data_IF_530200966380
#
_entry.id   IF_530200966380
#
_cell.length_a   1.000
_cell.length_b   1.000
_cell.length_c   1.000
_cell.angle_alpha   90.00
_cell.angle_beta   90.00
_cell.angle_gamma   90.00
#
_symmetry.space_group_name_H-M   'P 1'
#
loop_
_entity.id
_entity.type
_entity.pdbx_description
1 polymer ?
#
# COMPACT_ATOMS: atom_id res chain seq x y z
N UNK A 1 4.89 -6.18 2.89
CA UNK A 1 5.01 -6.66 1.84
C UNK A 1 6.27 -6.01 0.80
N UNK A 2 5.75 -5.49 -0.16
CA UNK A 2 7.16 -4.63 -1.27
C UNK A 2 8.56 -4.33 -0.06
N UNK A 3 8.22 -3.70 0.89
CA UNK A 3 9.09 -3.02 1.29
C UNK A 3 10.70 -4.49 2.26
N UNK A 4 9.72 -5.59 2.30
CA UNK A 4 10.45 -7.00 2.90
C UNK A 4 11.32 -7.04 1.72
N UNK A 5 10.96 -6.79 0.28
CA UNK A 5 11.24 -6.95 -1.27
C UNK A 5 12.78 -6.44 -1.36
N UNK A 6 12.72 -5.31 -1.08
CA UNK A 6 13.75 -4.21 -1.71
C UNK A 6 14.63 -4.89 -0.29
N UNK A 7 14.05 -4.61 0.90
CA UNK A 7 15.52 -4.60 1.97
C UNK A 7 16.45 -6.36 1.97
N UNK A 8 15.51 -7.22 1.43
CA UNK A 8 16.39 -8.39 1.08
C UNK A 8 16.90 -8.08 -0.36
N UNK A 9 16.97 -7.68 -1.11
CA UNK A 9 17.17 -7.64 -2.81
C UNK A 9 18.28 -6.64 -2.36
N UNK A 10 18.37 -5.44 -1.70
CA UNK A 10 19.24 -4.40 -1.12
C UNK A 10 20.34 -5.38 -0.40
N UNK A 11 20.12 -5.75 0.64
CA UNK A 11 21.20 -6.95 1.66
C UNK A 11 22.10 -7.65 0.85
N UNK A 12 21.48 -8.22 -0.48
CA UNK A 12 21.91 -9.04 -0.93
C UNK A 12 23.08 -8.63 -2.00
N UNK A 13 22.33 -7.38 -3.12
CA UNK A 13 23.20 -6.72 -3.40
C UNK A 13 24.60 -5.62 -3.47
N UNK A 14 24.32 -5.37 -1.86
CA UNK A 14 25.09 -4.83 -0.83
C UNK A 14 26.36 -5.65 -0.56
N UNK A 15 26.27 -6.57 0.17
CA UNK A 15 26.95 -7.92 0.18
C UNK A 15 27.75 -8.49 -0.95
N UNK A 16 27.19 -8.30 -2.19
CA UNK A 16 27.86 -8.90 -2.73
C UNK A 16 29.24 -7.75 -3.23
N UNK A 17 28.39 -6.47 -3.59
CA UNK A 17 28.97 -4.94 -3.87
C UNK A 17 30.08 -4.98 -2.86
N UNK A 18 30.56 -4.80 -1.56
CA UNK A 18 31.08 -5.03 -0.54
C UNK A 18 32.07 -5.85 -0.33
N UNK A 19 32.45 -7.13 -1.28
CA UNK A 19 33.01 -8.20 -2.08
C UNK A 19 33.57 -7.63 -2.82
N UNK A 20 33.49 -7.11 -4.00
CA UNK A 20 33.89 -6.43 -5.06
C UNK A 20 33.72 -7.79 -5.57
N UNK A 21 32.12 -8.80 -5.62
CA UNK A 21 31.38 -9.78 -6.49
C UNK A 21 30.49 -8.87 -7.11
N UNK A 22 29.84 -9.71 -8.27
CA UNK A 22 28.25 -9.04 -8.57
C UNK A 22 27.50 -10.41 -8.48
N UNK A 23 26.27 -9.84 -7.65
CA UNK A 23 25.29 -10.70 -7.30
C UNK A 23 23.95 -10.59 -8.38
N UNK A 24 23.70 -11.35 -9.20
CA UNK A 24 22.48 -11.16 -9.58
C UNK A 24 20.94 -11.72 -9.48
N UNK A 25 19.75 -10.94 -9.43
CA UNK A 25 18.77 -11.26 -8.92
C UNK A 25 17.83 -11.87 -10.01
N UNK A 26 16.67 -12.89 -9.49
CA UNK A 26 15.99 -13.59 -10.34
C UNK A 26 15.36 -12.55 -11.54
N UNK A 27 14.93 -12.80 -12.66
CA UNK A 27 14.05 -11.68 -13.46
C UNK A 27 12.77 -11.98 -13.14
N UNK A 28 12.55 -10.66 -13.17
CA UNK A 28 10.88 -10.27 -12.57
C UNK A 28 10.25 -10.64 -13.75
N UNK A 29 9.25 -12.01 -13.77
CA UNK A 29 8.14 -12.78 -14.11
C UNK A 29 6.94 -12.06 -15.07
N UNK A 30 6.65 -10.84 -13.95
CA UNK A 30 5.79 -9.80 -14.38
C UNK A 30 5.85 -8.45 -13.59
N UNK A 31 6.26 -7.27 -14.60
CA UNK A 31 6.16 -5.98 -14.00
C UNK A 31 5.15 -5.29 -13.81
N UNK A 32 4.98 -4.14 -12.60
CA UNK A 32 3.68 -3.71 -11.92
C UNK A 32 3.39 -2.78 -13.17
N UNK A 33 3.88 -2.80 -14.75
CA UNK A 33 2.93 -2.00 -15.79
C UNK A 33 1.89 -3.46 -16.33
N UNK A 34 2.41 -4.52 -16.33
CA UNK A 34 1.61 -5.73 -16.94
C UNK A 34 0.65 -5.99 -16.02
N UNK A 35 0.54 -6.47 -14.39
CA UNK A 35 -0.11 -5.99 -13.65
C UNK A 35 -1.36 -4.98 -13.51
N UNK A 36 -0.92 -3.73 -13.95
CA UNK A 36 -1.47 -2.56 -13.73
C UNK A 36 -2.80 -2.53 -15.22
N UNK A 37 -2.22 -2.47 -16.47
CA UNK A 37 -2.92 -3.17 -17.63
C UNK A 37 -3.35 -4.23 -17.34
N UNK A 38 -3.33 -5.08 -16.91
CA UNK A 38 -4.32 -7.00 -16.54
C UNK A 38 -5.45 -6.54 -15.63
N UNK A 39 -5.32 -5.49 -14.53
CA UNK A 39 -6.30 -5.10 -13.86
C UNK A 39 -7.49 -4.14 -14.39
N UNK A 40 -6.95 -3.30 -15.09
CA UNK A 40 -7.81 -2.55 -15.84
C UNK A 40 -8.64 -2.99 -16.60
N UNK A 41 -7.70 -4.45 -17.95
CA UNK A 41 -9.25 -4.76 -18.41
C UNK A 41 -9.91 -5.99 -17.64
N UNK A 42 -9.41 -6.27 -16.80
CA UNK A 42 -10.25 -7.52 -15.80
C UNK A 42 -11.48 -6.45 -15.21
N UNK A 43 -11.39 -5.38 -14.99
CA UNK A 43 -12.56 -4.58 -14.62
C UNK A 43 -13.29 -4.59 -15.62
N UNK A 44 -12.91 -3.49 -16.86
CA UNK A 44 -13.28 -3.56 -18.07
C UNK A 44 -14.19 -4.57 -18.57
N UNK A 45 -13.96 -5.80 -18.65
CA UNK A 45 -14.53 -7.34 -18.33
C UNK A 45 -15.99 -7.38 -17.97
N UNK A 46 -16.63 -6.49 -16.75
CA UNK A 46 -17.86 -6.66 -16.40
C UNK A 46 -17.46 -6.84 -14.38
N UNK A 47 -16.15 -7.28 -14.41
CA UNK A 47 -15.82 -7.36 -12.56
C UNK A 47 -16.21 -6.13 -12.01
N UNK A 48 -15.92 -4.83 -12.41
CA UNK A 48 -15.80 -3.98 -12.09
C UNK A 48 -17.32 -3.45 -11.60
N UNK A 49 -18.15 -3.39 -12.65
CA UNK A 49 -19.48 -3.39 -12.46
C UNK A 49 -19.82 -4.39 -11.07
N UNK A 50 -19.70 -5.82 -11.59
CA UNK A 50 -20.04 -6.59 -10.02
C UNK A 50 -19.83 -6.29 -8.77
N UNK A 51 -18.06 -5.61 -8.50
CA UNK A 51 -17.92 -5.41 -7.44
C UNK A 51 -18.99 -4.05 -7.11
N UNK A 52 -18.59 -2.98 -8.07
CA UNK A 52 -19.01 -1.59 -7.34
C UNK A 52 -20.66 -2.19 -7.14
N UNK A 53 -21.88 -2.97 -8.00
CA UNK A 53 -23.03 -3.18 -7.12
C UNK A 53 -23.01 -3.98 -5.70
N UNK A 54 -21.74 -4.70 -6.02
CA UNK A 54 -21.80 -5.37 -4.41
C UNK A 54 -21.69 -4.20 -3.30
N UNK A 55 -20.52 -3.29 -3.30
CA UNK A 55 -19.62 -2.80 -2.44
C UNK A 55 -20.66 -1.81 -2.28
N UNK A 56 -22.03 -1.13 -3.16
CA UNK A 56 -22.79 -0.40 -2.91
C UNK A 56 -23.84 -1.39 -2.12
N UNK A 57 -24.27 -1.84 -2.57
CA UNK A 57 -25.51 -2.80 -1.79
C UNK A 57 -24.90 -3.05 -0.03
N UNK A 58 -23.36 -3.67 0.16
CA UNK A 58 -23.26 -3.55 1.11
C UNK A 58 -22.72 -2.46 2.08
N UNK A 59 -22.50 -0.97 1.82
CA UNK A 59 -21.99 -0.17 2.09
C UNK A 59 -23.09 0.54 3.00
N UNK A 60 -24.58 0.71 1.83
CA UNK A 60 -25.00 1.47 1.70
C UNK A 60 -25.26 2.87 1.32
N UNK A 61 -26.07 3.84 1.32
CA UNK A 61 -25.66 5.05 1.22
C UNK A 61 -25.27 6.10 2.09
N UNK A 62 -25.73 5.68 3.55
CA UNK A 62 -25.49 6.63 4.77
C UNK A 62 -24.15 6.07 5.02
N UNK A 63 -23.27 7.08 5.25
CA UNK A 63 -21.83 6.48 5.68
C UNK A 63 -22.07 7.72 7.01
N UNK A 64 -22.51 7.32 8.40
CA UNK A 64 -22.54 8.47 9.83
C UNK A 64 -21.46 8.44 9.67
N UNK A 65 -20.66 9.77 10.56
CA UNK A 65 -19.83 9.99 11.53
C UNK A 65 -19.32 9.07 12.84
N UNK A 66 -18.17 8.24 12.78
CA UNK A 66 -17.93 7.91 13.74
C UNK A 66 -17.79 8.45 14.82
N UNK A 67 -19.29 8.48 15.83
CA UNK A 67 -18.73 9.52 17.22
C UNK A 67 -17.77 8.80 18.21
N UNK A 68 -16.68 8.84 17.65
CA UNK A 68 -15.37 8.47 18.70
C UNK A 68 -15.55 9.45 20.04
N UNK A 69 -15.32 9.57 21.44
CA UNK A 69 -15.17 10.36 22.33
C UNK A 69 -13.47 10.87 22.68
N UNK A 70 -13.57 11.98 21.53
CA UNK A 70 -12.45 12.76 20.75
C UNK A 70 -12.02 13.93 21.94
N UNK A 71 -10.85 13.56 22.48
CA UNK A 71 -10.56 15.11 23.63
C UNK A 71 -10.67 15.99 22.94
N UNK A 72 -10.66 16.76 21.49
CA UNK A 72 -10.78 17.62 20.36
C UNK A 72 -11.64 17.52 19.25
N UNK A 73 -12.23 18.16 18.94
CA UNK A 73 -12.81 18.42 17.69
C UNK A 73 -12.41 18.31 16.46
N UNK A 74 -12.72 17.73 15.53
CA UNK A 74 -12.47 17.34 14.39
C UNK A 74 -12.01 18.05 13.03
N UNK A 75 -10.36 18.76 13.41
CA UNK A 75 -10.16 19.68 12.42
C UNK A 75 -10.38 19.68 10.76
N UNK A 76 -10.90 20.29 10.04
CA UNK A 76 -11.20 20.28 8.65
C UNK A 76 -9.93 20.32 7.71
N UNK A 77 -8.67 20.88 8.40
CA UNK A 77 -8.37 20.34 7.92
C UNK A 77 -7.17 18.73 8.49
N UNK A 78 -6.99 17.68 7.95
CA UNK A 78 -5.98 16.73 8.21
C UNK A 78 -4.52 17.22 8.41
N UNK A 79 -4.45 17.56 9.90
CA UNK A 79 -2.83 17.90 10.40
C UNK A 79 -2.20 16.35 10.99
N UNK A 80 -1.53 16.18 10.13
CA UNK A 80 -0.73 14.93 10.33
C UNK A 80 0.22 15.25 11.48
N UNK A 81 -0.14 15.37 12.77
CA UNK A 81 0.76 15.84 13.85
C UNK A 81 0.94 14.33 14.68
N UNK A 82 2.14 13.39 13.91
CA UNK A 82 2.82 12.46 14.86
C UNK A 82 3.34 12.94 15.33
N UNK A 83 2.76 13.38 16.99
CA UNK A 83 4.33 13.49 18.31
C UNK A 83 5.44 12.04 18.45
N UNK A 84 6.19 12.20 17.70
CA UNK A 84 7.56 11.52 18.18
C UNK A 84 8.28 11.76 20.08
N UNK A 85 7.44 10.93 20.28
CA UNK A 85 7.79 11.42 21.74
C UNK A 85 9.49 9.87 22.11
N UNK A 86 10.62 10.22 21.88
CA UNK A 86 11.58 9.60 22.51
C UNK A 86 11.86 9.19 23.77
N UNK A 87 11.53 8.06 24.51
CA UNK A 87 11.52 7.55 25.55
C UNK A 87 13.41 7.18 25.77
N UNK A 88 14.13 7.96 26.39
CA UNK A 88 15.61 7.43 27.35
C UNK A 88 15.01 6.25 28.02
N UNK A 89 15.77 5.50 27.61
CA UNK A 89 16.17 4.51 28.00
C UNK A 89 17.24 4.62 29.09
#
# INVERSE_FOLDING_TARGET
WSMNVLIDEFSRLYAAASQGQTATLAALPTQYADYGSWQRQWLAQGEGERQLAYWTAQLGDEHPTLSLAADHPRSAQHRHSAARHSIKL
#
